data_IF_209355112417
#
_entry.id   IF_209355112417
#
_cell.length_a   1.000
_cell.length_b   1.000
_cell.length_c   1.000
_cell.angle_alpha   90.00
_cell.angle_beta   90.00
_cell.angle_gamma   90.00
#
_symmetry.space_group_name_H-M   'P 1'
#
loop_
_entity.id
_entity.type
_entity.pdbx_description
1 polymer ?
#
# COMPACT_ATOMS: atom_id res chain seq x y z
N UNK A 1 5.23 -46.32 32.93
CA UNK A 1 4.38 -44.61 33.19
C UNK A 1 4.06 -44.29 32.01
N UNK A 2 3.41 -43.78 31.45
CA UNK A 2 3.35 -43.97 29.59
C UNK A 2 2.32 -42.26 30.05
N UNK A 3 3.11 -41.08 30.00
CA UNK A 3 2.38 -39.93 29.82
C UNK A 3 2.03 -39.71 28.32
N UNK A 4 0.77 -39.82 28.15
CA UNK A 4 0.00 -39.46 26.88
C UNK A 4 -0.14 -37.77 27.23
N UNK A 5 0.51 -37.05 26.65
CA UNK A 5 0.36 -35.14 26.44
C UNK A 5 -0.63 -35.70 25.53
N UNK A 6 -1.55 -34.77 26.49
CA UNK A 6 -2.83 -34.80 25.26
C UNK A 6 -2.62 -33.04 25.13
N UNK A 7 -2.24 -33.46 23.69
CA UNK A 7 -2.26 -32.43 22.82
C UNK A 7 -3.64 -31.27 22.96
N UNK A 8 -4.29 -30.75 23.19
CA UNK A 8 -5.15 -29.78 23.65
C UNK A 8 -6.02 -29.79 22.02
N UNK A 9 -7.27 -30.62 22.27
CA UNK A 9 -7.88 -30.48 20.47
C UNK A 9 -7.83 -29.19 20.44
N UNK A 10 -7.72 -29.06 18.86
CA UNK A 10 -7.64 -27.33 18.43
C UNK A 10 -9.46 -27.14 18.94
N UNK A 11 -9.85 -25.94 19.57
CA UNK A 11 -10.85 -25.69 19.50
C UNK A 11 -11.71 -25.50 18.16
N UNK A 12 -13.01 -25.73 17.75
CA UNK A 12 -13.81 -25.90 16.83
C UNK A 12 -14.07 -23.91 16.58
N UNK A 13 -13.89 -23.21 17.56
CA UNK A 13 -13.78 -21.75 17.61
C UNK A 13 -12.67 -21.36 16.73
N UNK A 14 -11.88 -21.79 17.38
CA UNK A 14 -10.06 -21.33 16.48
C UNK A 14 -10.55 -21.84 15.04
N UNK A 15 -10.81 -22.88 14.63
CA UNK A 15 -11.20 -23.79 13.72
C UNK A 15 -11.73 -22.92 12.58
N UNK A 16 -13.08 -22.46 13.13
CA UNK A 16 -14.26 -21.60 12.29
C UNK A 16 -13.34 -19.90 12.28
N UNK A 17 -12.97 -19.54 13.44
CA UNK A 17 -12.45 -18.28 13.19
C UNK A 17 -11.39 -18.46 12.25
N UNK A 18 -10.11 -19.53 11.82
CA UNK A 18 -9.06 -19.10 10.84
C UNK A 18 -10.01 -19.63 9.63
N UNK A 19 -10.65 -20.55 9.41
CA UNK A 19 -11.46 -20.47 7.69
C UNK A 19 -12.50 -19.07 7.90
N UNK A 20 -13.20 -18.41 8.77
CA UNK A 20 -13.64 -16.97 8.09
C UNK A 20 -12.53 -16.12 7.94
N UNK A 21 -11.26 -15.90 8.64
CA UNK A 21 -10.47 -15.18 8.11
C UNK A 21 -9.77 -15.78 6.87
N UNK A 22 -9.10 -16.63 6.72
CA UNK A 22 -8.96 -17.29 5.37
C UNK A 22 -10.14 -16.83 4.13
N UNK A 23 -11.33 -16.91 4.31
CA UNK A 23 -12.47 -16.60 3.38
C UNK A 23 -12.43 -15.21 3.06
N UNK A 24 -12.32 -14.22 4.28
CA UNK A 24 -12.13 -12.96 4.20
C UNK A 24 -11.15 -12.44 3.44
N UNK A 25 -9.65 -12.99 3.65
CA UNK A 25 -8.41 -12.67 2.63
C UNK A 25 -8.56 -12.64 1.35
N UNK A 26 -9.36 -14.03 1.06
CA UNK A 26 -9.62 -14.19 -0.47
C UNK A 26 -10.12 -13.30 -0.96
N UNK A 27 -11.28 -13.12 -0.47
CA UNK A 27 -12.46 -11.87 -0.78
C UNK A 27 -11.67 -10.41 -1.07
N UNK A 28 -10.70 -10.58 -0.05
CA UNK A 28 -10.14 -9.21 -0.29
C UNK A 28 -9.35 -9.05 -1.41
N UNK A 29 -8.91 -10.15 -1.44
CA UNK A 29 -7.37 -9.94 -2.57
C UNK A 29 -8.18 -10.03 -4.02
N UNK A 30 -9.17 -10.77 -3.97
CA UNK A 30 -9.74 -10.87 -5.65
C UNK A 30 -10.81 -9.72 -5.38
N UNK A 31 -10.66 -8.54 -4.82
CA UNK A 31 -12.01 -7.53 -4.97
C UNK A 31 -10.51 -6.19 -4.73
N UNK A 32 -8.97 -6.60 -4.69
CA UNK A 32 -8.17 -6.05 -4.57
C UNK A 32 -8.12 -5.68 -6.14
N UNK A 33 -7.96 -6.83 -6.43
CA UNK A 33 -7.69 -7.43 -8.38
C UNK A 33 -8.38 -6.49 -8.80
N UNK A 34 -9.50 -6.81 -8.64
CA UNK A 34 -10.66 -6.09 -9.38
C UNK A 34 -10.77 -4.66 -9.66
N UNK A 35 -10.34 -3.74 -8.32
CA UNK A 35 -10.37 -2.48 -8.24
C UNK A 35 -8.95 -2.07 -8.87
N UNK A 36 -8.02 -2.85 -8.52
CA UNK A 36 -6.62 -2.14 -9.46
C UNK A 36 -7.04 -3.02 -10.86
N UNK A 37 -7.15 -3.75 -11.71
CA UNK A 37 -7.98 -3.97 -12.91
C UNK A 37 -8.35 -2.76 -13.46
N UNK A 38 -9.73 -2.03 -13.03
CA UNK A 38 -10.17 -0.76 -13.32
C UNK A 38 -9.54 0.50 -13.29
N UNK A 39 -8.87 0.39 -12.13
CA UNK A 39 -8.09 1.75 -12.05
C UNK A 39 -6.92 1.99 -13.34
N UNK A 40 -6.31 0.79 -13.21
CA UNK A 40 -5.54 1.23 -14.14
C UNK A 40 -6.01 1.12 -15.90
N UNK A 41 -7.27 0.47 -16.41
CA UNK A 41 -8.40 0.43 -17.51
C UNK A 41 -8.33 2.55 -17.26
N UNK A 42 -8.98 2.65 -15.86
CA UNK A 42 -9.27 4.49 -16.03
C UNK A 42 -8.36 5.42 -16.00
N UNK A 43 -6.69 4.54 -16.08
CA UNK A 43 -5.54 5.65 -16.01
C UNK A 43 -5.23 5.17 -18.11
N UNK A 44 -5.89 4.88 -18.29
CA UNK A 44 -5.97 4.69 -19.79
C UNK A 44 -4.94 3.17 -20.37
N UNK A 45 -4.37 2.23 -19.32
CA UNK A 45 -3.74 0.90 -19.89
C UNK A 45 -4.98 0.47 -20.68
N UNK A 46 -4.24 -0.06 -21.84
CA UNK A 46 -5.29 -1.28 -22.22
C UNK A 46 -5.72 -2.65 -22.05
N UNK A 47 -6.26 -3.48 -22.02
CA UNK A 47 -6.90 -4.76 -21.50
C UNK A 47 -5.93 -5.52 -20.93
N UNK A 48 -4.40 -5.88 -22.07
CA UNK A 48 -3.73 -6.71 -21.31
C UNK A 48 -3.05 -6.04 -20.60
N UNK A 49 -2.54 -5.17 -20.56
CA UNK A 49 -1.90 -4.38 -19.77
C UNK A 49 -2.20 -4.14 -18.06
N UNK A 50 -3.75 -3.69 -17.53
CA UNK A 50 -5.00 -3.38 -16.95
C UNK A 50 -4.91 -5.11 -16.48
N UNK A 51 -4.54 -6.01 -17.02
CA UNK A 51 -5.14 -7.50 -16.42
C UNK A 51 -3.62 -7.43 -15.72
N UNK A 52 -2.33 -7.41 -16.11
CA UNK A 52 -1.16 -7.38 -15.87
C UNK A 52 -1.01 -6.74 -14.52
N UNK A 53 -1.55 -5.25 -14.77
CA UNK A 53 -1.36 -4.33 -13.24
C UNK A 53 -1.58 -4.95 -12.15
N UNK A 54 -3.11 -5.61 -12.61
CA UNK A 54 -3.92 -6.48 -11.45
C UNK A 54 -3.26 -7.79 -10.64
N UNK A 55 -2.47 -8.07 -11.71
CA UNK A 55 -2.02 -9.62 -11.34
C UNK A 55 -0.29 -9.11 -10.55
N UNK A 56 0.35 -7.79 -11.24
CA UNK A 56 1.30 -7.22 -10.42
C UNK A 56 0.86 -6.33 -8.91
N UNK A 57 -0.43 -6.43 -8.69
CA UNK A 57 -0.62 -5.14 -7.65
C UNK A 57 -0.34 -3.82 -7.37
N UNK A 58 -0.44 -3.19 -9.09
CA UNK A 58 0.01 -2.13 -9.05
C UNK A 58 0.52 -1.77 -10.49
N UNK A 59 0.27 -0.38 -10.76
CA UNK A 59 1.02 0.43 -12.29
C UNK A 59 2.25 0.96 -11.87
N UNK A 60 2.95 1.39 -12.83
CA UNK A 60 4.14 2.79 -13.31
C UNK A 60 2.61 3.54 -13.70
N UNK A 61 3.10 4.63 -12.60
CA UNK A 61 2.79 6.12 -13.43
C UNK A 61 3.91 7.05 -13.05
N UNK A 62 4.06 7.97 -14.10
CA UNK A 62 5.50 8.62 -14.86
C UNK A 62 6.83 7.94 -14.33
N UNK A 63 7.28 6.68 -14.25
CA UNK A 63 8.31 6.63 -13.98
C UNK A 63 8.40 5.49 -12.13
N UNK A 64 7.21 5.75 -11.97
CA UNK A 64 7.08 5.71 -10.28
C UNK A 64 6.01 4.40 -10.17
N UNK A 65 6.92 3.37 -9.52
CA UNK A 65 5.72 2.28 -9.09
C UNK A 65 5.03 2.63 -7.69
N UNK A 66 3.82 2.30 -8.20
CA UNK A 66 2.43 2.45 -7.51
C UNK A 66 2.04 1.11 -7.29
N UNK A 67 2.10 0.68 -6.21
CA UNK A 67 1.23 -0.84 -5.69
C UNK A 67 0.03 -0.05 -4.48
N UNK A 68 -0.98 -1.38 -4.32
CA UNK A 68 -1.89 -1.40 -4.13
C UNK A 68 -1.67 -3.12 -3.28
N UNK A 69 -1.80 -2.72 -1.96
CA UNK A 69 -1.52 -4.15 -0.77
C UNK A 69 -2.75 -4.28 -0.12
N UNK A 70 -3.83 -5.19 -0.42
CA UNK A 70 -4.71 -5.38 0.62
C UNK A 70 -4.14 -5.48 1.73
N UNK A 71 -4.57 -5.00 2.58
CA UNK A 71 -4.35 -5.04 4.42
C UNK A 71 -5.77 -5.69 5.23
N UNK A 72 -5.63 -6.29 5.80
CA UNK A 72 -7.05 -7.27 6.21
C UNK A 72 -6.49 -6.30 8.00
N UNK A 73 -7.64 -5.63 8.06
CA UNK A 73 -7.20 -4.98 9.70
C UNK A 73 -8.09 -5.76 10.54
N UNK A 74 -7.29 -6.38 11.67
CA UNK A 74 -8.53 -7.37 12.83
C UNK A 74 -9.13 -6.29 13.45
N UNK A 75 -10.29 -6.75 13.95
CA UNK A 75 -10.96 -6.01 14.71
C UNK A 75 -11.79 -4.86 13.90
N UNK A 76 -11.75 -4.50 13.11
CA UNK A 76 -12.75 -3.38 12.11
C UNK A 76 -13.61 -4.48 11.13
N UNK A 77 -14.91 -4.36 11.37
CA UNK A 77 -15.79 -4.89 10.93
C UNK A 77 -16.05 -5.35 9.42
N UNK A 78 -15.37 -5.90 9.06
CA UNK A 78 -15.53 -6.51 7.61
C UNK A 78 -15.57 -5.50 6.34
N UNK A 79 -14.65 -4.52 6.61
CA UNK A 79 -13.80 -3.24 5.26
C UNK A 79 -12.72 -3.99 5.33
N UNK A 80 -12.24 -4.34 4.45
CA UNK A 80 -10.53 -4.71 4.01
C UNK A 80 -10.03 -3.06 3.93
N UNK A 81 -8.86 -2.69 3.65
CA UNK A 81 -8.27 -1.23 3.55
C UNK A 81 -7.19 -1.79 2.91
N UNK A 82 -7.57 -0.84 1.51
CA UNK A 82 -6.26 -1.15 0.80
C UNK A 82 -5.19 0.30 0.68
N UNK A 83 -3.94 -0.32 1.01
CA UNK A 83 -2.69 0.56 0.82
C UNK A 83 -2.38 0.93 -0.35
N UNK A 84 -2.60 1.97 -1.20
CA UNK A 84 -1.88 2.62 -1.96
C UNK A 84 -0.64 2.64 -1.40
N UNK A 85 0.46 2.42 -2.21
CA UNK A 85 1.93 2.92 -2.14
C UNK A 85 2.63 3.24 -3.35
N UNK A 86 3.39 4.59 -3.05
CA UNK A 86 4.43 4.98 -4.25
C UNK A 86 5.67 5.14 -3.61
N UNK A 87 6.87 5.17 -4.66
CA UNK A 87 8.25 4.98 -4.37
C UNK A 87 8.97 6.61 -4.64
N UNK A 88 9.38 7.20 -3.58
CA UNK A 88 9.61 8.05 -3.43
C UNK A 88 10.79 8.71 -4.62
N UNK A 89 11.87 7.16 -4.84
CA UNK A 89 13.17 6.86 -6.39
C UNK A 89 14.29 7.21 -5.34
N UNK A 90 14.26 7.68 -3.82
CA UNK A 90 15.43 8.02 -3.54
C UNK A 90 15.19 6.70 -1.92
N UNK A 91 16.69 6.26 -1.52
CA UNK A 91 17.52 5.22 -0.27
C UNK A 91 17.18 6.30 1.34
N UNK A 92 17.12 5.61 2.23
CA UNK A 92 17.77 6.44 3.34
C UNK A 92 18.75 6.55 3.12
N UNK A 93 19.72 5.53 2.95
CA UNK A 93 21.28 5.41 3.12
C UNK A 93 22.31 5.88 2.01
N UNK A 94 21.10 6.74 0.96
CA UNK A 94 22.27 7.55 0.36
C UNK A 94 21.72 9.16 0.12
N UNK A 95 20.81 9.11 1.47
CA UNK A 95 20.37 10.70 2.06
C UNK A 95 21.10 11.04 3.01
N UNK A 96 22.08 12.30 3.04
CA UNK A 96 22.31 12.96 4.20
C UNK A 96 21.14 13.06 5.53
N UNK A 97 21.90 13.44 6.71
CA UNK A 97 20.82 13.66 7.73
C UNK A 97 19.73 14.86 7.45
N UNK A 98 20.14 16.27 7.19
CA UNK A 98 19.42 17.02 6.95
C UNK A 98 18.24 17.06 5.89
N UNK A 99 18.47 16.34 4.81
CA UNK A 99 17.73 15.97 3.72
C UNK A 99 16.74 14.65 4.43
N UNK A 100 16.94 14.40 4.87
CA UNK A 100 16.05 13.05 5.71
C UNK A 100 14.77 13.81 6.58
N UNK A 101 15.56 14.55 7.28
CA UNK A 101 14.70 15.45 8.37
C UNK A 101 14.26 16.49 7.88
N UNK A 102 14.49 17.13 6.41
CA UNK A 102 13.01 18.13 5.48
C UNK A 102 11.85 16.99 5.02
N UNK A 103 12.78 15.99 4.43
CA UNK A 103 11.47 15.09 3.96
C UNK A 103 10.48 14.69 5.24
N UNK A 104 11.05 14.28 6.12
CA UNK A 104 10.30 13.99 7.22
C UNK A 104 9.56 14.37 8.15
N UNK A 105 9.82 16.77 7.87
CA UNK A 105 9.16 17.39 8.84
C UNK A 105 7.89 17.47 7.73
N UNK A 106 7.63 16.80 6.15
CA UNK A 106 6.30 17.15 5.77
C UNK A 106 5.10 15.51 6.42
N UNK A 107 5.88 14.86 7.12
CA UNK A 107 5.18 13.90 7.87
C UNK A 107 3.34 14.44 8.39
N UNK A 108 3.51 15.57 9.40
CA UNK A 108 2.40 15.76 9.64
C UNK A 108 1.53 16.51 9.14
N UNK A 109 1.58 17.17 7.77
CA UNK A 109 0.95 17.91 6.59
C UNK A 109 0.51 16.85 6.00
N UNK A 110 1.37 15.31 5.38
CA UNK A 110 0.89 14.27 4.30
C UNK A 110 -0.01 13.83 4.97
N UNK A 111 0.14 13.30 6.72
CA UNK A 111 -1.22 12.88 7.23
C UNK A 111 -1.95 13.52 7.56
N UNK A 112 -2.62 15.32 7.55
CA UNK A 112 -3.18 15.86 8.26
C UNK A 112 -3.97 15.87 6.88
N UNK A 113 -3.24 15.84 5.73
CA UNK A 113 -4.79 16.35 4.36
C UNK A 113 -4.75 15.19 3.83
N UNK A 114 -3.78 14.41 3.38
CA UNK A 114 -3.80 13.68 2.05
C UNK A 114 -4.02 11.74 3.04
N UNK A 115 -4.30 11.71 4.27
CA UNK A 115 -3.95 10.42 5.02
C UNK A 115 -3.24 9.50 4.86
N UNK A 116 -2.03 10.14 4.53
CA UNK A 116 -0.75 9.45 4.00
C UNK A 116 0.42 9.40 4.92
N UNK A 117 1.03 8.38 4.98
CA UNK A 117 2.46 8.15 5.94
C UNK A 117 3.86 7.72 5.01
N UNK A 118 4.99 8.68 5.47
CA UNK A 118 6.21 8.54 4.77
C UNK A 118 6.61 7.30 5.66
N UNK A 119 7.31 6.01 4.82
CA UNK A 119 7.46 4.97 5.10
C UNK A 119 8.87 4.36 4.61
N UNK A 120 9.64 3.80 5.18
CA UNK A 120 10.55 2.83 4.39
C UNK A 120 10.74 1.31 3.88
N UNK A 121 11.01 0.67 2.69
CA UNK A 121 10.56 -0.14 2.79
C UNK A 121 12.02 -1.22 3.56
N UNK A 122 12.20 -2.47 2.95
CA UNK A 122 13.48 -3.11 3.86
C UNK A 122 14.73 -3.02 2.99
N UNK A 123 14.24 -2.65 2.23
CA UNK A 123 15.64 -2.31 1.28
C UNK A 123 16.15 -1.20 1.17
N UNK A 124 15.82 -0.27 2.06
CA UNK A 124 15.66 1.03 2.44
C UNK A 124 15.10 2.22 1.19
N UNK A 125 14.39 1.55 0.69
CA UNK A 125 13.34 3.12 -0.12
C UNK A 125 12.66 3.65 0.55
N UNK A 126 12.47 4.87 0.66
CA UNK A 126 11.54 5.70 1.08
C UNK A 126 10.13 5.66 0.03
N UNK A 127 9.38 5.44 0.82
CA UNK A 127 7.39 4.99 0.34
C UNK A 127 6.98 5.90 1.42
N UNK A 128 6.03 6.62 0.21
CA UNK A 128 4.53 7.40 0.75
C UNK A 128 3.38 5.76 0.69
N UNK A 129 2.66 5.97 2.08
CA UNK A 129 1.45 4.75 1.80
C UNK A 129 0.14 5.94 2.25
N UNK A 130 -0.78 5.78 1.50
CA UNK A 130 -2.42 6.00 1.38
C UNK A 130 -3.35 4.84 2.20
N UNK A 131 -3.73 4.91 3.20
CA UNK A 131 -5.09 4.03 3.60
C UNK A 131 -6.10 4.09 3.06
N UNK A 132 -6.95 3.54 2.01
CA UNK A 132 -8.14 3.44 1.03
C UNK A 132 -9.27 2.43 1.60
N UNK A 133 -10.15 2.91 2.14
CA UNK A 133 -10.90 1.82 2.90
C UNK A 133 -11.53 1.27 1.16
N UNK A 134 -11.99 -0.19 1.53
CA UNK A 134 -12.65 -0.71 0.40
C UNK A 134 -13.84 -0.48 0.60
N UNK A 135 -14.97 -0.71 1.20
CA UNK A 135 -15.92 -0.22 1.17
C UNK A 135 -16.72 0.76 0.75
N UNK A 136 -15.86 2.32 0.87
CA UNK A 136 -15.56 3.47 0.44
C UNK A 136 -15.29 3.63 -1.48
N UNK A 137 -14.71 2.24 -1.64
CA UNK A 137 -13.62 2.70 -2.94
C UNK A 137 -14.40 2.03 -4.32
N UNK A 138 -15.14 3.16 -5.09
CA UNK A 138 -15.92 2.92 -6.04
C UNK A 138 -14.57 2.48 -7.03
N UNK A 139 -14.70 1.92 -8.59
CA UNK A 139 -13.76 1.25 -9.28
C UNK A 139 -12.92 2.67 -9.93
N UNK A 140 -13.67 3.70 -10.14
CA UNK A 140 -12.92 5.01 -10.82
C UNK A 140 -12.08 5.91 -9.72
N UNK A 141 -12.37 5.74 -7.79
CA UNK A 141 -11.99 6.74 -7.02
C UNK A 141 -10.62 5.58 -7.16
N UNK A 142 -10.33 4.99 -6.93
CA UNK A 142 -8.84 4.14 -6.77
C UNK A 142 -7.81 4.90 -7.65
N UNK A 143 -8.36 4.87 -8.76
CA UNK A 143 -7.45 5.55 -10.04
C UNK A 143 -6.92 6.71 -9.56
N UNK A 144 -8.00 7.87 -8.88
CA UNK A 144 -7.19 9.21 -8.57
C UNK A 144 -6.64 9.15 -7.01
N UNK A 145 -6.81 8.04 -6.31
CA UNK A 145 -5.93 7.88 -4.56
C UNK A 145 -4.63 7.27 -5.62
N UNK A 146 -4.41 6.30 -6.55
CA UNK A 146 -3.38 5.98 -7.08
C UNK A 146 -2.55 7.46 -7.58
N UNK A 147 -3.07 8.05 -8.50
CA UNK A 147 -2.16 9.11 -9.04
C UNK A 147 -2.07 10.01 -8.29
N UNK A 148 -2.93 10.84 -6.63
CA UNK A 148 -2.61 11.33 -5.75
C UNK A 148 -1.50 10.65 -4.71
N UNK A 149 -1.32 9.57 -5.03
CA UNK A 149 -0.12 8.96 -4.17
C UNK A 149 1.32 9.05 -4.80
N UNK A 150 1.07 8.90 -6.45
CA UNK A 150 1.91 9.28 -7.11
C UNK A 150 2.92 10.36 -6.99
N UNK A 151 1.61 11.66 -7.26
CA UNK A 151 2.25 12.87 -7.08
C UNK A 151 2.64 13.61 -5.81
N UNK A 152 2.01 12.93 -4.80
CA UNK A 152 2.89 12.52 -3.34
C UNK A 152 4.20 12.68 -3.30
N UNK A 153 4.39 11.19 -3.52
CA UNK A 153 6.16 10.70 -3.88
C UNK A 153 6.65 11.50 -4.53
N UNK A 154 6.33 11.66 -5.80
CA UNK A 154 7.16 12.86 -6.72
C UNK A 154 7.48 13.96 -5.80
N UNK A 155 6.45 15.20 -4.97
CA UNK A 155 6.77 16.17 -4.45
C UNK A 155 7.78 15.90 -3.18
N UNK A 156 7.63 14.67 -3.03
CA UNK A 156 8.39 14.53 -1.63
C UNK A 156 9.92 14.10 -2.00
N UNK A 157 9.71 13.45 -3.12
CA UNK A 157 11.16 13.56 -3.85
C UNK A 157 12.50 14.49 -4.36
N UNK A 158 10.98 15.45 -4.96
CA UNK A 158 11.84 16.58 -5.10
C UNK A 158 12.23 17.51 -4.13
N UNK A 159 11.94 17.35 -2.59
CA UNK A 159 12.50 18.02 -1.90
C UNK A 159 13.69 17.78 -1.19
N UNK A 160 13.80 16.19 -1.50
CA UNK A 160 14.68 15.42 -1.58
C UNK A 160 16.16 15.92 -2.38
N UNK A 161 15.90 16.32 -3.52
CA UNK A 161 16.90 16.78 -4.27
C UNK A 161 17.36 18.47 -4.30
N UNK A 162 16.20 19.11 -4.16
CA UNK A 162 16.67 20.48 -3.76
C UNK A 162 17.68 21.48 -2.80
N UNK A 163 18.04 19.67 -2.04
CA UNK A 163 19.24 20.43 -0.86
C UNK A 163 20.61 20.22 -1.57
N UNK A 164 20.59 19.55 -2.74
CA UNK A 164 21.81 19.31 -3.51
C UNK A 164 22.45 20.96 -4.08
N UNK A 165 22.83 21.76 -3.16
CA UNK A 165 24.03 22.53 -4.70
C UNK A 165 24.77 22.03 -5.32
N UNK A 166 25.11 22.41 -6.29
CA UNK A 166 25.89 22.10 -7.71
C UNK A 166 27.18 22.43 -6.70
N UNK A 167 28.04 21.31 -6.52
CA UNK A 167 29.44 21.49 -6.61
C UNK A 167 30.35 21.88 -7.53
#
# INVERSE_FOLDING_TARGET
MDTHAFAPLPNARDTNDAQLAGTYLDALLQRAHELTHAAARALGLDEPAAAQAADDGGVVLNGTLVTVTPMPLEGLAGDGTLVVSATLGCRVDGLDAQTLCDILAHAPGVLAVYNAAIGCQPDGTLVVHRMVPVRDTAFDTLAEDMFVTQQLAALLGDAATQGRAPQ
#
